data_IF_498031665390
#
_entry.id   IF_498031665390
#
_cell.length_a   1.000
_cell.length_b   1.000
_cell.length_c   1.000
_cell.angle_alpha   90.00
_cell.angle_beta   90.00
_cell.angle_gamma   90.00
#
_symmetry.space_group_name_H-M   'P 1'
#
loop_
_entity.id
_entity.type
_entity.pdbx_description
1 polymer ?
#
# COMPACT_ATOMS: atom_id res chain seq x y z
N UNK A 1 -10.79 -3.91 6.45
CA UNK A 1 -10.80 -2.85 5.46
C UNK A 1 -10.02 -3.40 4.50
N UNK A 2 -10.55 -2.77 3.64
CA UNK A 2 -9.93 -2.84 1.94
C UNK A 2 -9.75 -2.06 1.23
N UNK A 3 -8.81 -1.57 0.16
CA UNK A 3 -9.13 -0.33 -0.49
C UNK A 3 -7.24 -0.49 -1.77
N UNK A 4 -7.32 0.53 -2.42
CA UNK A 4 -5.99 0.47 -2.65
C UNK A 4 -4.85 1.73 -2.52
N UNK A 5 -3.69 1.95 -2.04
CA UNK A 5 -3.35 2.81 -1.91
C UNK A 5 -1.71 2.80 -2.35
N UNK A 6 -1.30 3.65 -2.63
CA UNK A 6 0.12 3.83 -3.13
C UNK A 6 1.41 3.10 -2.66
N UNK A 7 2.00 2.04 -2.99
CA UNK A 7 3.23 1.84 -2.09
C UNK A 7 4.54 2.10 -3.23
N UNK A 8 5.79 2.62 -2.71
CA UNK A 8 6.69 2.50 -2.75
C UNK A 8 7.61 1.65 -3.25
N UNK A 9 7.60 1.29 -4.11
CA UNK A 9 8.32 -0.50 -4.67
C UNK A 9 9.33 -0.58 -4.60
N UNK A 10 10.16 0.53 -5.82
CA UNK A 10 11.87 0.14 -6.09
C UNK A 10 11.86 1.67 -6.56
N UNK A 11 13.10 1.78 -6.48
CA UNK A 11 13.73 3.06 -7.52
C UNK A 11 13.29 3.35 -8.58
N UNK A 12 12.76 2.22 -9.62
CA UNK A 12 12.47 2.51 -11.09
C UNK A 12 11.39 2.90 -11.24
N UNK A 13 10.39 1.97 -10.92
CA UNK A 13 9.01 1.97 -10.88
C UNK A 13 8.48 2.60 -9.93
N UNK A 14 8.70 3.68 -8.75
CA UNK A 14 8.54 4.36 -7.93
C UNK A 14 7.12 3.79 -7.14
N UNK A 15 6.19 4.86 -6.76
CA UNK A 15 4.81 4.36 -6.53
C UNK A 15 4.00 4.10 -7.01
N UNK A 16 3.68 2.92 -6.77
CA UNK A 16 3.03 2.20 -7.41
C UNK A 16 1.13 1.83 -7.09
N UNK A 17 0.23 1.58 -7.21
CA UNK A 17 -1.01 1.33 -7.06
C UNK A 17 -1.04 -0.20 -6.62
N UNK A 18 -1.57 -0.55 -5.23
CA UNK A 18 -1.71 -1.76 -4.63
C UNK A 18 -2.89 -2.24 -4.11
N UNK A 19 -3.30 -3.41 -3.72
CA UNK A 19 -4.48 -3.54 -3.05
C UNK A 19 -4.06 -3.92 -1.96
N UNK A 20 -4.54 -3.41 -0.96
CA UNK A 20 -4.40 -3.87 0.60
C UNK A 20 -5.74 -4.00 1.70
N UNK A 21 -5.29 -4.97 2.87
CA UNK A 21 -6.40 -5.11 3.18
C UNK A 21 -5.91 -5.26 4.91
N UNK A 22 -6.49 -4.76 5.24
CA UNK A 22 -6.33 -4.75 6.82
C UNK A 22 -7.03 -5.71 7.56
N UNK A 23 -6.70 -6.65 8.07
CA UNK A 23 -7.27 -8.20 8.91
C UNK A 23 -6.79 -8.08 10.03
N UNK A 24 -7.30 -8.48 10.80
CA UNK A 24 -6.85 -8.66 12.09
C UNK A 24 -5.65 -8.35 12.68
N UNK A 25 -5.06 -6.74 12.41
CA UNK A 25 -4.23 -6.10 13.29
C UNK A 25 -3.31 -6.37 12.20
N UNK A 26 -3.23 -6.93 10.97
CA UNK A 26 -2.10 -7.38 10.08
C UNK A 26 -2.47 -6.47 8.46
N UNK A 27 -2.04 -5.72 8.21
CA UNK A 27 -2.04 -5.14 6.83
C UNK A 27 -0.90 -5.97 5.73
N UNK A 28 -1.93 -6.68 4.63
CA UNK A 28 -1.33 -7.40 3.93
C UNK A 28 -1.84 -6.26 2.14
N UNK A 29 -0.80 -6.81 1.85
CA UNK A 29 -0.68 -5.78 0.00
C UNK A 29 -0.62 -7.12 -1.21
N UNK A 30 -1.33 -7.02 -1.93
CA UNK A 30 -1.88 -6.89 -3.36
C UNK A 30 -1.27 -6.89 -4.56
N UNK A 31 -0.88 -7.19 -5.53
CA UNK A 31 -0.69 -6.38 -6.96
C UNK A 31 -1.78 -6.34 -7.37
N UNK A 32 -2.98 -6.40 -7.08
CA UNK A 32 -4.14 -6.19 -7.52
C UNK A 32 -5.56 -7.09 -6.03
N UNK A 33 -6.83 -6.56 -6.52
CA UNK A 33 -8.08 -7.19 -5.59
C UNK A 33 -7.90 -8.87 -6.03
N UNK A 34 -8.36 -9.18 -7.61
CA UNK A 34 -8.42 -10.14 -7.67
C UNK A 34 -7.84 -11.49 -7.33
N UNK A 35 -5.86 -10.70 -7.25
CA UNK A 35 -4.33 -11.98 -6.92
C UNK A 35 -4.85 -11.92 -4.99
N UNK A 36 -5.91 -11.78 -4.13
CA UNK A 36 -5.94 -11.95 -3.24
C UNK A 36 -5.54 -13.26 -2.55
N UNK A 37 -6.38 -13.86 -3.87
CA UNK A 37 -6.74 -15.56 -3.67
C UNK A 37 -5.09 -16.45 -4.05
N UNK A 38 -4.21 -15.45 -4.95
CA UNK A 38 -2.73 -15.85 -5.17
C UNK A 38 -1.48 -15.87 -4.21
N UNK A 39 -2.24 -14.98 -2.74
CA UNK A 39 -1.33 -15.25 -1.63
C UNK A 39 -0.68 -13.39 -1.48
N UNK A 40 -0.41 -13.38 -0.51
CA UNK A 40 -0.06 -11.84 -0.46
C UNK A 40 1.73 -11.45 -0.46
N UNK A 41 1.84 -10.32 -1.42
CA UNK A 41 3.12 -9.97 -1.81
C UNK A 41 4.23 -9.15 -0.32
N UNK A 42 3.21 -9.59 1.17
CA UNK A 42 4.04 -8.92 1.67
C UNK A 42 2.84 -8.52 3.12
N UNK A 43 3.08 -8.41 4.54
CA UNK A 43 2.58 -8.63 5.37
C UNK A 43 3.43 -7.78 6.45
N UNK A 44 2.65 -6.69 7.52
CA UNK A 44 2.80 -5.92 8.07
C UNK A 44 1.70 -6.22 9.79
N UNK A 45 2.58 -6.17 10.62
CA UNK A 45 1.43 -5.84 12.29
C UNK A 45 1.69 -5.03 12.89
N UNK A 46 -0.04 -4.35 12.31
CA UNK A 46 0.12 -3.20 12.74
C UNK A 46 0.29 -2.49 14.31
N UNK A 47 0.29 -3.67 15.08
CA UNK A 47 1.10 -3.48 16.39
C UNK A 47 2.48 -3.24 16.91
N UNK A 48 3.16 -3.39 16.05
CA UNK A 48 4.62 -3.38 16.33
C UNK A 48 4.98 -2.16 15.05
N UNK A 49 3.83 -1.05 14.78
CA UNK A 49 4.33 -0.01 13.38
C UNK A 49 3.92 1.20 14.61
N UNK A 50 4.24 2.41 13.83
CA UNK A 50 4.27 3.79 13.82
C UNK A 50 4.03 4.48 13.18
N UNK A 51 2.67 4.81 12.85
CA UNK A 51 2.09 5.77 11.61
C UNK A 51 2.79 7.03 12.29
N UNK A 52 3.72 7.58 10.81
CA UNK A 52 4.36 8.77 10.80
C UNK A 52 3.68 9.58 9.52
N UNK A 53 3.01 10.93 9.81
CA UNK A 53 2.48 11.44 8.96
C UNK A 53 4.00 12.53 8.11
N UNK A 54 4.08 12.15 7.38
CA UNK A 54 5.58 12.63 6.30
C UNK A 54 4.17 13.74 5.03
N UNK A 55 4.76 14.96 5.88
CA UNK A 55 4.53 16.08 4.66
C UNK A 55 5.30 15.74 3.43
N UNK A 56 4.74 15.04 2.52
CA UNK A 56 5.34 15.75 0.73
C UNK A 56 5.58 16.89 0.81
N UNK A 57 6.41 18.02 1.21
CA UNK A 57 6.79 19.40 0.39
C UNK A 57 6.61 19.05 -0.79
N UNK A 58 5.93 19.55 -2.22
CA UNK A 58 5.44 19.45 -3.51
C UNK A 58 5.85 17.87 -4.22
N UNK A 59 4.80 17.20 -4.79
CA UNK A 59 4.44 17.40 -5.84
C UNK A 59 3.19 17.14 -6.03
N UNK A 60 2.21 17.32 -6.35
CA UNK A 60 0.54 17.33 -6.82
C UNK A 60 0.61 15.55 -7.91
N UNK A 61 0.11 15.02 -7.10
CA UNK A 61 -0.50 13.66 -7.22
C UNK A 61 -1.32 14.11 -8.64
N UNK A 62 -0.69 13.69 -9.77
CA UNK A 62 -1.68 13.82 -11.03
C UNK A 62 -2.43 12.36 -10.66
N UNK A 63 -3.69 12.52 -10.22
CA UNK A 63 -5.17 12.18 -10.43
C UNK A 63 -5.00 12.19 -11.91
N UNK A 64 -4.08 11.40 -12.98
CA UNK A 64 -4.57 11.28 -14.28
C UNK A 64 -5.82 11.22 -14.87
N UNK A 65 -6.81 12.46 -15.15
CA UNK A 65 -7.91 12.11 -15.64
C UNK A 65 -8.56 11.01 -16.87
#
# INVERSE_FOLDING_TARGET
MEGILYKWTNYITGWQPRWFVLDNGILSYYDSQDDVCKGSKGSIKMSVCEIKDVRHFGEKHAVNK
#
